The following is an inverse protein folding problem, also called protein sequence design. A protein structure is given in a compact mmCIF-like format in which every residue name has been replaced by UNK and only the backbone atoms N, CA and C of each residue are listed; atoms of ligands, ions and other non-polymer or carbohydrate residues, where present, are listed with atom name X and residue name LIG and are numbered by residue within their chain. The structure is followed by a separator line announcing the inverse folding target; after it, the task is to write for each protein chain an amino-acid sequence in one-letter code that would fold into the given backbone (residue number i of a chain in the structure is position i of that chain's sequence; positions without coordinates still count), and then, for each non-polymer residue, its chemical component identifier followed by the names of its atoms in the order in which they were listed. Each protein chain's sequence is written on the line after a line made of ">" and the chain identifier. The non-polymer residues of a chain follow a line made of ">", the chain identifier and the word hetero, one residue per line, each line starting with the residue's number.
data_IF_740882538135
#
_entry.id   IF_740882538135
#
_cell.length_a   1.000
_cell.length_b   1.000
_cell.length_c   1.000
_cell.angle_alpha   90.00
_cell.angle_beta   90.00
_cell.angle_gamma   90.00
#
_symmetry.space_group_name_H-M   'P 1'
#
loop_
_entity.id
_entity.type
_entity.pdbx_description
1 polymer ?
#
# COMPACT_ATOMS: atom_id res chain seq x y z
N UNK A 1 -19.46 7.92 -15.83
CA UNK A 1 -19.23 5.93 -15.62
C UNK A 1 -17.58 5.98 -16.05
N UNK A 2 -17.73 5.93 -17.66
CA UNK A 2 -16.18 5.70 -18.15
C UNK A 2 -15.27 6.33 -17.50
N UNK A 3 -14.82 7.60 -17.43
CA UNK A 3 -13.46 8.50 -16.57
C UNK A 3 -13.62 7.97 -15.53
N UNK A 4 -14.31 7.53 -14.45
CA UNK A 4 -14.63 7.18 -13.07
C UNK A 4 -13.46 5.41 -13.06
N UNK A 5 -13.94 4.80 -13.83
CA UNK A 5 -13.48 3.29 -14.20
C UNK A 5 -11.97 3.90 -14.49
N UNK A 6 -12.07 4.78 -15.71
CA UNK A 6 -10.60 4.56 -16.47
C UNK A 6 -9.67 5.09 -15.09
N UNK A 7 -9.80 6.46 -14.83
CA UNK A 7 -9.00 6.99 -13.22
C UNK A 7 -8.67 5.65 -12.21
N UNK A 8 -9.55 4.70 -11.71
CA UNK A 8 -9.46 4.27 -10.87
C UNK A 8 -8.48 2.82 -11.57
N UNK A 9 -9.25 2.49 -12.88
CA UNK A 9 -8.26 1.15 -12.97
C UNK A 9 -6.69 1.53 -13.31
N UNK A 10 -6.63 2.83 -13.92
CA UNK A 10 -5.17 2.83 -14.73
C UNK A 10 -4.06 3.30 -12.96
N UNK A 11 -4.69 4.44 -12.25
CA UNK A 11 -3.80 5.14 -11.11
C UNK A 11 -3.33 3.70 -10.17
N UNK A 12 -4.48 3.11 -9.54
CA UNK A 12 -4.21 2.57 -8.45
C UNK A 12 -3.80 1.30 -8.43
N UNK A 13 -3.21 0.98 -9.54
CA UNK A 13 -2.69 -0.54 -9.91
C UNK A 13 -1.11 0.27 -10.09
N UNK A 14 -0.75 1.66 -10.37
CA UNK A 14 0.07 1.76 -10.89
C UNK A 14 1.08 2.17 -9.69
N UNK A 15 0.46 2.75 -9.00
CA UNK A 15 0.85 3.01 -7.23
C UNK A 15 1.19 1.59 -6.21
N UNK A 16 0.37 1.06 -6.36
CA UNK A 16 0.28 -0.33 -5.91
C UNK A 16 1.67 -1.34 -6.68
N UNK A 17 1.91 -1.08 -7.66
CA UNK A 17 3.06 -1.90 -8.39
C UNK A 17 3.99 -1.40 -8.02
N UNK A 18 4.56 0.17 -8.00
CA UNK A 18 5.68 0.83 -7.20
C UNK A 18 5.43 0.86 -6.03
N UNK A 19 4.71 0.74 -5.16
CA UNK A 19 4.75 0.49 -3.54
C UNK A 19 5.31 -1.11 -3.71
N UNK A 20 5.51 -2.01 -4.34
CA UNK A 20 5.70 -3.39 -4.17
C UNK A 20 6.50 -3.40 -4.49
N UNK A 21 7.18 -2.12 -5.57
CA UNK A 21 8.57 -2.30 -6.24
C UNK A 21 9.70 -1.90 -5.21
N UNK A 22 9.25 -0.80 -4.36
CA UNK A 22 9.94 0.09 -3.76
C UNK A 22 10.31 -0.86 -2.34
N UNK A 23 9.30 -1.34 -1.70
CA UNK A 23 9.33 -1.94 -0.83
C UNK A 23 10.76 -3.11 -0.98
N UNK A 24 10.15 -3.96 -2.29
CA UNK A 24 11.64 -4.48 -2.30
C UNK A 24 12.80 -4.73 -2.48
N UNK A 25 13.29 -3.11 -3.38
CA UNK A 25 14.40 -2.58 -2.78
C UNK A 25 14.84 -2.35 -1.87
N UNK A 26 14.09 -2.06 -0.71
CA UNK A 26 14.30 -1.45 0.52
C UNK A 26 13.94 -2.68 1.51
N UNK A 27 14.50 -3.48 1.53
CA UNK A 27 13.72 -4.80 2.40
C UNK A 27 13.27 -4.57 3.81
N UNK A 28 14.56 -3.89 4.73
CA UNK A 28 13.87 -3.18 5.85
C UNK A 28 12.87 -2.79 6.25
N UNK A 29 12.74 -1.95 5.08
CA UNK A 29 11.18 -1.05 5.53
C UNK A 29 9.57 -2.61 4.97
N UNK A 30 10.44 -3.41 4.35
CA UNK A 30 9.63 -4.44 3.69
C UNK A 30 8.88 -5.18 4.86
N UNK A 31 9.84 -5.47 5.44
CA UNK A 31 10.29 -6.50 6.70
C UNK A 31 9.49 -5.61 7.86
N UNK A 32 9.37 -4.17 8.03
CA UNK A 32 8.75 -3.64 9.28
C UNK A 32 7.36 -3.54 9.14
N UNK A 33 6.89 -3.56 7.38
CA UNK A 33 5.44 -3.48 6.97
C UNK A 33 4.90 -4.72 7.12
N UNK A 34 5.65 -6.01 6.97
CA UNK A 34 5.49 -7.22 7.32
C UNK A 34 5.08 -7.47 9.31
N UNK A 35 6.12 -6.80 9.90
CA UNK A 35 5.95 -7.21 11.21
C UNK A 35 4.72 -6.29 11.80
N UNK A 36 4.58 -4.91 11.27
CA UNK A 36 2.84 -4.72 11.77
C UNK A 36 2.02 -4.75 11.15
N UNK A 37 1.97 -5.70 9.66
CA UNK A 37 0.56 -6.74 9.54
C UNK A 37 0.36 -7.47 10.57
N UNK A 38 1.31 -8.74 10.40
CA UNK A 38 1.66 -9.54 11.46
C UNK A 38 1.05 -9.28 13.26
N UNK A 39 1.53 -7.85 13.18
CA UNK A 39 1.03 -7.71 14.51
C UNK A 39 -0.40 -7.25 14.72
N UNK A 40 -1.11 -6.90 13.86
CA UNK A 40 -2.84 -6.13 13.45
C UNK A 40 -3.66 -7.45 13.51
N UNK A 41 -3.03 -7.97 11.82
CA UNK A 41 -3.96 -9.31 11.64
C UNK A 41 -3.75 -10.22 12.27
N UNK A 42 -2.75 -10.92 13.07
CA UNK A 42 -2.12 -12.26 13.16
C UNK A 42 -2.08 -12.79 11.90
N UNK A 43 -1.60 -14.22 11.95
CA UNK A 43 -1.34 -14.90 10.66
C UNK A 43 -2.51 -15.68 9.93
N UNK A 44 -3.38 -15.95 10.66
CA UNK A 44 -4.96 -16.12 10.19
C UNK A 44 -6.34 -15.47 10.68
N UNK A 45 -6.90 -15.61 9.54
CA UNK A 45 -8.02 -14.17 9.37
C UNK A 45 -7.67 -13.42 8.21
N UNK A 46 -9.38 -12.67 8.03
CA UNK A 46 -9.55 -11.43 7.18
C UNK A 46 -9.55 -10.67 7.84
N UNK A 47 -8.65 -9.54 6.97
CA UNK A 47 -8.58 -8.29 7.18
C UNK A 47 -9.49 -7.26 7.20
N UNK A 48 -10.14 -7.31 8.28
CA UNK A 48 -10.82 -6.16 8.89
C UNK A 48 -10.67 -4.52 8.25
N UNK A 49 -11.91 -3.56 8.33
CA UNK A 49 -11.59 -2.39 7.80
C UNK A 49 -10.65 -1.32 9.10
N UNK A 50 -11.40 -1.63 9.96
CA UNK A 50 -10.44 -1.37 11.52
C UNK A 50 -9.07 -2.00 11.89
N UNK A 51 -8.51 -3.11 11.03
CA UNK A 51 -7.11 -3.40 11.34
C UNK A 51 -6.60 -2.54 9.89
N UNK A 52 -7.08 -2.21 8.80
CA UNK A 52 -6.26 -1.40 8.02
C UNK A 52 -6.57 0.08 8.41
N UNK A 53 -7.32 0.76 8.82
CA UNK A 53 -7.05 2.32 9.57
C UNK A 53 -5.71 1.91 10.79
N UNK A 54 -5.41 0.73 11.08
CA UNK A 54 -4.37 0.61 12.20
C UNK A 54 -3.15 0.50 11.64
N UNK A 55 -2.90 0.45 10.40
CA UNK A 55 -1.47 0.00 9.68
C UNK A 55 -0.95 0.90 9.41
N UNK A 56 0.00 1.85 9.86
CA UNK A 56 0.11 3.48 9.88
C UNK A 56 1.77 3.48 9.47
N UNK A 57 2.36 2.41 9.61
CA UNK A 57 3.48 2.49 8.51
C UNK A 57 3.76 1.68 7.08
N UNK A 58 2.03 0.70 7.10
CA UNK A 58 1.83 0.80 5.55
C UNK A 58 1.08 1.95 4.53
N UNK A 59 0.68 2.76 5.29
CA UNK A 59 0.41 3.95 5.25
C UNK A 59 1.47 4.93 4.59
N UNK A 60 2.21 5.23 5.78
CA UNK A 60 2.94 6.00 5.08
C UNK A 60 3.89 5.41 4.15
N UNK A 61 4.18 4.66 3.94
CA UNK A 61 4.84 3.96 2.83
C UNK A 61 4.59 3.68 1.26
N UNK A 62 3.04 3.60 1.32
CA UNK A 62 2.50 4.34 0.17
C UNK A 62 1.93 6.03 -0.11
N UNK A 63 2.46 6.59 0.95
CA UNK A 63 2.45 8.18 1.15
C UNK A 63 3.74 8.13 0.10
N UNK A 64 4.84 7.57 0.63
CA UNK A 64 6.13 8.26 0.33
C UNK A 64 6.06 7.52 -1.01
N UNK A 65 5.44 6.56 -1.86
CA UNK A 65 5.08 5.92 -2.67
C UNK A 65 4.49 6.92 -3.56
N UNK A 66 3.47 7.84 -3.01
CA UNK A 66 3.32 8.88 -3.69
C UNK A 66 3.88 10.48 -3.91
N UNK A 67 4.55 10.84 -2.76
CA UNK A 67 5.47 11.29 -2.93
C UNK A 67 6.65 11.72 -3.96
N UNK A 68 7.64 10.30 -4.34
CA UNK A 68 8.50 10.04 -4.80
C UNK A 68 7.52 9.58 -6.37
N UNK A 69 6.59 9.19 -6.80
CA UNK A 69 6.15 8.46 -7.87
C UNK A 69 4.51 9.46 -7.98
N UNK A 70 4.25 10.69 -8.14
CA UNK A 70 3.07 10.70 -8.33
C UNK A 70 1.52 10.33 -9.44
N UNK A 71 1.11 9.30 -8.96
CA UNK A 71 0.62 9.35 -10.69
C UNK A 71 -0.83 10.62 -11.41
N UNK A 72 0.24 10.57 -12.56
CA UNK A 72 -0.52 11.86 -13.16
C UNK A 72 -1.90 11.18 -14.08
N UNK A 73 -2.62 11.95 -13.44
CA UNK A 73 -4.05 11.68 -14.46
C UNK A 73 -3.82 12.87 -15.57
#
# INVERSE_FOLDING_TARGET
>A
AFMFVLAGFETTPAVLHLTVYMLAIHENFQKRCREEIELICGTEGDITYTMLSEMKFVDQCISETLRMYPPVV
#
